data_IF_315409972299
#
_entry.id   IF_315409972299
#
_cell.length_a   1.000
_cell.length_b   1.000
_cell.length_c   1.000
_cell.angle_alpha   90.00
_cell.angle_beta   90.00
_cell.angle_gamma   90.00
#
_symmetry.space_group_name_H-M   'P 1'
#
loop_
_entity.id
_entity.type
_entity.pdbx_description
1 polymer ?
#
# COMPACT_ATOMS: atom_id res chain seq x y z
N UNK A 1 71.19 17.84 51.27
CA UNK A 1 70.81 17.12 52.78
C UNK A 1 69.26 17.88 53.03
N UNK A 2 68.50 16.94 53.42
CA UNK A 2 67.35 15.58 52.57
C UNK A 2 65.84 16.01 52.41
N UNK A 3 65.78 15.65 51.79
CA UNK A 3 63.79 15.18 51.24
C UNK A 3 62.93 15.93 51.59
N UNK A 4 61.55 15.80 51.26
CA UNK A 4 60.82 14.96 51.13
C UNK A 4 59.73 15.52 49.77
N UNK A 5 59.59 14.52 48.75
CA UNK A 5 58.58 14.41 47.66
C UNK A 5 57.17 13.92 47.93
N UNK A 6 56.16 14.99 47.96
CA UNK A 6 55.24 14.14 48.21
C UNK A 6 54.18 13.50 46.78
N UNK A 7 54.13 12.09 46.29
CA UNK A 7 53.87 11.33 45.44
C UNK A 7 52.49 11.60 45.58
N UNK A 8 51.40 11.94 44.06
CA UNK A 8 50.12 12.14 44.31
C UNK A 8 50.05 10.61 43.57
N UNK A 9 49.01 9.57 44.00
CA UNK A 9 48.39 7.97 43.30
C UNK A 9 47.71 8.99 42.39
N UNK A 10 47.93 8.06 41.32
CA UNK A 10 46.90 7.95 40.27
C UNK A 10 46.57 6.81 40.04
N UNK A 11 44.68 6.85 40.35
CA UNK A 11 44.12 5.65 39.89
C UNK A 11 43.98 5.06 39.00
N UNK A 12 44.40 4.38 38.28
CA UNK A 12 43.75 3.33 36.83
C UNK A 12 42.73 2.92 37.30
N UNK A 13 41.37 3.09 36.18
CA UNK A 13 39.83 2.88 36.18
C UNK A 13 40.17 2.13 34.92
N UNK A 14 40.07 0.85 35.37
CA UNK A 14 39.45 -0.73 34.11
C UNK A 14 38.23 -0.50 33.13
N UNK A 15 38.46 -0.46 31.92
CA UNK A 15 37.66 -0.56 31.36
C UNK A 15 36.92 -1.76 30.66
N UNK A 16 35.36 -2.15 30.69
CA UNK A 16 34.44 -3.13 30.58
C UNK A 16 34.57 -4.16 29.56
N UNK A 17 34.88 -5.20 29.94
CA UNK A 17 34.88 -6.61 29.37
C UNK A 17 34.23 -6.54 28.45
N UNK A 18 34.13 -7.12 26.82
CA UNK A 18 33.10 -7.69 26.05
C UNK A 18 32.51 -8.80 26.27
N UNK A 19 31.12 -9.26 25.87
CA UNK A 19 30.77 -10.79 26.06
C UNK A 19 31.20 -11.57 24.60
N UNK A 20 31.24 -12.77 25.10
CA UNK A 20 31.76 -13.89 24.00
C UNK A 20 30.34 -14.61 23.57
N UNK A 21 29.87 -14.25 22.40
CA UNK A 21 28.98 -15.13 21.33
C UNK A 21 28.86 -16.49 21.83
N UNK A 22 28.30 -17.37 21.79
CA UNK A 22 28.05 -19.08 21.73
C UNK A 22 26.90 -19.34 20.69
N UNK A 23 27.12 -20.03 19.28
CA UNK A 23 26.21 -20.32 18.54
C UNK A 23 25.95 -21.70 18.89
N UNK A 24 24.63 -22.22 19.25
CA UNK A 24 24.35 -23.65 19.25
C UNK A 24 24.00 -24.60 17.84
N UNK A 25 25.03 -25.78 18.01
CA UNK A 25 24.97 -26.38 16.91
C UNK A 25 23.41 -27.09 16.98
N UNK A 26 23.24 -27.12 15.91
CA UNK A 26 21.80 -27.68 15.33
C UNK A 26 22.15 -28.80 14.32
N UNK A 27 22.28 -29.96 15.27
CA UNK A 27 22.42 -31.10 14.54
C UNK A 27 20.83 -31.45 14.51
N UNK A 28 20.06 -31.33 12.89
CA UNK A 28 18.76 -32.10 12.93
C UNK A 28 18.84 -32.38 11.03
N UNK A 29 18.78 -33.83 10.85
CA UNK A 29 19.19 -34.55 9.47
C UNK A 29 18.05 -35.00 9.45
N UNK A 30 17.46 -34.40 8.23
CA UNK A 30 16.28 -34.78 7.14
C UNK A 30 16.76 -35.71 6.02
N UNK A 31 17.32 -37.13 6.23
CA UNK A 31 17.37 -38.16 5.06
C UNK A 31 16.20 -38.25 4.37
N UNK A 32 16.55 -38.15 3.41
CA UNK A 32 15.52 -38.78 1.88
C UNK A 32 16.08 -39.13 0.80
N UNK A 33 15.80 -40.34 -0.34
CA UNK A 33 17.19 -41.16 -0.72
C UNK A 33 17.64 -40.84 -1.88
N UNK A 34 18.88 -41.65 -2.32
CA UNK A 34 19.17 -41.11 -2.97
C UNK A 34 18.82 -42.01 -4.30
N UNK A 35 18.35 -41.67 -5.64
CA UNK A 35 18.09 -42.31 -6.61
C UNK A 35 18.89 -42.57 -7.69
N UNK A 36 19.62 -43.32 -7.54
CA UNK A 36 20.81 -44.13 -8.93
C UNK A 36 20.13 -44.03 -10.14
N UNK A 37 21.61 -43.55 -11.04
CA UNK A 37 21.04 -43.20 -12.48
C UNK A 37 21.82 -44.93 -13.19
N UNK A 38 20.80 -45.28 -13.73
CA UNK A 38 20.44 -45.61 -15.24
C UNK A 38 21.96 -46.66 -15.95
N UNK A 39 21.63 -48.06 -16.61
CA UNK A 39 22.18 -48.31 -17.56
C UNK A 39 20.77 -49.51 -18.08
N UNK A 40 20.24 -49.50 -19.18
CA UNK A 40 19.93 -49.89 -20.53
C UNK A 40 19.16 -51.21 -20.30
N UNK A 41 18.12 -51.25 -21.18
CA UNK A 41 18.06 -51.81 -22.21
C UNK A 41 17.03 -52.66 -22.23
N UNK A 42 15.93 -52.46 -23.12
CA UNK A 42 14.95 -53.20 -23.72
C UNK A 42 13.24 -53.04 -23.63
N UNK A 43 12.61 -52.94 -24.25
CA UNK A 43 11.08 -53.38 -24.92
C UNK A 43 9.95 -52.89 -24.47
N UNK A 44 9.65 -52.83 -24.72
CA UNK A 44 8.10 -52.03 -25.07
C UNK A 44 6.74 -53.05 -24.39
N UNK A 45 5.64 -52.46 -23.62
CA UNK A 45 4.64 -53.12 -23.93
C UNK A 45 3.57 -51.71 -23.55
N UNK A 46 2.41 -52.05 -23.93
CA UNK A 46 1.45 -50.90 -23.65
C UNK A 46 0.52 -51.55 -22.53
N UNK A 47 0.40 -50.61 -21.54
CA UNK A 47 -1.08 -51.27 -20.72
C UNK A 47 -1.52 -49.24 -20.08
N UNK A 48 -3.23 -49.54 -20.59
CA UNK A 48 -3.96 -48.49 -19.47
C UNK A 48 -3.65 -48.72 -18.25
N UNK A 49 -3.75 -48.47 -17.33
CA UNK A 49 -5.46 -47.52 -16.62
C UNK A 49 -5.29 -46.58 -15.51
N UNK A 50 -6.87 -46.15 -15.53
CA UNK A 50 -7.20 -45.48 -14.74
C UNK A 50 -7.27 -45.03 -13.66
N UNK A 51 -8.06 -43.96 -12.62
CA UNK A 51 -8.21 -43.38 -11.71
C UNK A 51 -7.38 -43.30 -10.34
N UNK A 52 -8.06 -42.72 -8.84
CA UNK A 52 -8.80 -41.62 -8.93
C UNK A 52 -8.10 -41.20 -7.53
N UNK A 53 -8.31 -39.63 -7.35
CA UNK A 53 -8.95 -38.71 -6.39
C UNK A 53 -8.59 -39.81 -4.87
N UNK A 54 -8.27 -39.06 -3.86
CA UNK A 54 -8.72 -38.58 -2.47
C UNK A 54 -8.10 -37.40 -1.76
N UNK A 55 -9.06 -36.68 -1.34
CA UNK A 55 -9.03 -35.42 -0.34
C UNK A 55 -9.37 -35.52 0.99
N UNK A 56 -8.87 -34.73 1.92
CA UNK A 56 -9.30 -34.54 3.33
C UNK A 56 -8.08 -33.82 3.81
N UNK A 57 -8.68 -32.32 4.22
CA UNK A 57 -9.13 -31.84 4.87
C UNK A 57 -8.17 -31.34 6.37
N UNK A 58 -8.30 -30.41 6.96
CA UNK A 58 -8.35 -29.62 8.43
C UNK A 58 -8.46 -28.23 8.14
N UNK A 59 -9.13 -27.07 8.01
CA UNK A 59 -9.53 -25.72 9.09
C UNK A 59 -8.21 -25.12 9.37
N UNK A 60 -8.45 -23.98 9.58
CA UNK A 60 -9.37 -23.20 9.94
C UNK A 60 -9.33 -21.30 9.34
N UNK A 61 -10.24 -20.90 9.11
CA UNK A 61 -10.02 -19.31 9.36
C UNK A 61 -10.81 -18.28 8.96
N UNK A 62 -11.86 -17.90 9.57
CA UNK A 62 -13.18 -16.94 9.16
C UNK A 62 -12.57 -15.79 8.91
N UNK A 63 -13.81 -14.81 7.84
CA UNK A 63 -13.66 -13.60 7.21
C UNK A 63 -15.12 -13.50 6.83
N UNK A 64 -15.72 -12.54 7.47
CA UNK A 64 -17.25 -12.31 6.63
C UNK A 64 -17.32 -11.62 5.24
N UNK A 65 -17.74 -12.07 4.17
CA UNK A 65 -18.26 -10.97 3.11
C UNK A 65 -19.49 -11.17 2.90
N UNK A 66 -20.17 -10.66 2.12
CA UNK A 66 -21.42 -10.21 1.99
C UNK A 66 -21.13 -10.60 0.63
N UNK A 67 -21.52 -11.48 -0.49
CA UNK A 67 -21.78 -10.87 -1.96
C UNK A 67 -23.23 -11.02 -2.64
N UNK A 68 -23.00 -10.52 -3.49
CA UNK A 68 -24.40 -9.62 -4.43
C UNK A 68 -24.88 -10.94 -4.89
N UNK A 69 -26.19 -10.58 -4.57
CA UNK A 69 -27.63 -11.31 -6.05
C UNK A 69 -26.71 -11.36 -7.64
N UNK A 70 -26.68 -12.85 -7.68
CA UNK A 70 -26.12 -13.06 -9.09
C UNK A 70 -27.27 -13.68 -9.15
N UNK A 71 -28.13 -13.25 -10.31
CA UNK A 71 -29.38 -14.28 -10.99
C UNK A 71 -29.09 -15.97 -11.80
N UNK A 72 -29.41 -16.72 -10.64
CA UNK A 72 -29.19 -18.17 -11.91
C UNK A 72 -30.74 -18.25 -11.75
N UNK A 73 -31.48 -18.16 -12.91
CA UNK A 73 -32.51 -18.83 -13.77
C UNK A 73 -32.47 -20.48 -13.40
N UNK A 74 -33.07 -21.03 -12.60
CA UNK A 74 -32.45 -22.33 -11.98
C UNK A 74 -34.09 -22.68 -11.40
N UNK A 75 -35.17 -23.86 -13.19
CA UNK A 75 -36.10 -24.10 -13.16
C UNK A 75 -37.20 -23.60 -11.72
N UNK A 76 -38.34 -22.91 -11.93
CA UNK A 76 -39.14 -22.43 -11.08
C UNK A 76 -40.76 -23.42 -10.72
N UNK A 77 -40.33 -25.00 -10.30
CA UNK A 77 -41.13 -25.86 -10.21
C UNK A 77 -41.64 -25.36 -8.23
N UNK A 78 -42.66 -24.79 -8.50
CA UNK A 78 -43.22 -24.48 -6.69
C UNK A 78 -43.19 -25.38 -6.30
N UNK A 79 -42.70 -26.18 -5.18
CA UNK A 79 -42.64 -27.35 -4.70
C UNK A 79 -42.72 -26.97 -3.57
N UNK A 80 -43.69 -27.61 -2.61
CA UNK A 80 -44.47 -27.43 -1.66
C UNK A 80 -43.37 -26.66 -0.60
N UNK A 81 -42.03 -27.95 -0.38
CA UNK A 81 -41.01 -27.64 0.65
C UNK A 81 -40.02 -26.62 0.57
N UNK A 82 -40.24 -26.10 -0.85
CA UNK A 82 -39.30 -24.51 -0.92
C UNK A 82 -39.74 -24.15 -0.83
N UNK A 83 -41.89 -23.25 -0.69
CA UNK A 83 -42.31 -22.68 -0.09
C UNK A 83 -42.42 -22.28 1.67
N UNK A 84 -42.00 -24.00 2.15
CA UNK A 84 -42.26 -23.73 3.38
C UNK A 84 -40.84 -23.43 4.47
N UNK A 85 -39.66 -23.88 3.38
CA UNK A 85 -38.43 -23.35 3.37
C UNK A 85 -38.41 -21.64 3.52
N UNK A 86 -39.24 -21.19 2.29
CA UNK A 86 -39.13 -19.74 2.59
C UNK A 86 -39.71 -18.96 3.56
N UNK A 87 -40.90 -19.81 3.83
CA UNK A 87 -41.96 -19.05 5.22
C UNK A 87 -41.05 -19.03 6.32
N UNK A 88 -40.53 -20.02 6.50
CA UNK A 88 -39.67 -20.53 8.05
C UNK A 88 -38.77 -19.57 7.71
N UNK A 89 -37.55 -19.25 7.20
CA UNK A 89 -36.69 -18.42 6.61
C UNK A 89 -37.70 -16.90 7.33
N UNK A 90 -38.62 -16.60 6.79
CA UNK A 90 -39.43 -15.28 7.25
C UNK A 90 -39.68 -15.18 8.46
N UNK A 91 -40.07 -16.25 9.10
CA UNK A 91 -40.37 -16.04 10.39
C UNK A 91 -39.44 -15.97 11.38
N UNK A 92 -38.38 -16.42 11.02
CA UNK A 92 -36.69 -16.40 11.73
C UNK A 92 -36.35 -15.10 11.35
N UNK A 93 -36.96 -14.16 10.26
CA UNK A 93 -36.64 -12.98 10.51
C UNK A 93 -37.28 -12.28 10.83
N UNK A 94 -38.59 -12.48 11.10
CA UNK A 94 -39.55 -11.64 11.59
C UNK A 94 -39.01 -11.02 13.72
N UNK A 95 -38.86 -12.54 13.79
CA UNK A 95 -38.38 -12.61 15.14
C UNK A 95 -37.18 -11.88 15.38
N UNK A 96 -36.46 -12.28 14.82
CA UNK A 96 -35.39 -11.49 14.77
C UNK A 96 -35.48 -9.47 14.87
N UNK A 97 -36.31 -9.44 13.73
CA UNK A 97 -36.53 -7.96 13.86
C UNK A 97 -37.48 -7.56 15.03
N UNK A 98 -38.40 -8.40 15.41
CA UNK A 98 -38.86 -7.97 16.54
C UNK A 98 -38.50 -8.35 17.91
N UNK A 99 -37.05 -9.08 18.01
CA UNK A 99 -36.28 -8.69 19.21
C UNK A 99 -35.24 -7.54 18.89
N UNK A 100 -35.10 -7.34 17.95
CA UNK A 100 -34.26 -5.98 17.53
C UNK A 100 -35.07 -4.87 18.16
N UNK A 101 -36.40 -4.63 17.89
CA UNK A 101 -37.24 -3.89 18.20
C UNK A 101 -37.44 -3.50 19.42
N UNK A 102 -37.29 -5.03 20.41
CA UNK A 102 -37.59 -4.96 22.38
C UNK A 102 -36.06 -4.30 22.67
N UNK A 103 -35.04 -4.18 21.75
CA UNK A 103 -33.85 -3.96 22.48
C UNK A 103 -33.92 -2.17 22.01
N UNK A 104 -34.73 -2.24 20.89
CA UNK A 104 -34.48 -0.42 20.82
C UNK A 104 -35.09 -0.28 22.34
N UNK A 105 -34.87 0.16 23.39
CA UNK A 105 -35.62 0.81 24.37
C UNK A 105 -36.19 2.32 24.27
N UNK A 106 -37.56 2.37 24.48
CA UNK A 106 -37.99 3.54 23.51
C UNK A 106 -37.76 5.13 24.15
N UNK A 107 -36.58 5.34 23.63
CA UNK A 107 -36.26 6.84 24.02
C UNK A 107 -37.71 7.62 23.94
N UNK A 108 -38.58 7.87 24.77
CA UNK A 108 -39.49 9.06 24.66
C UNK A 108 -38.54 9.88 25.72
N UNK A 109 -38.36 11.11 24.80
CA UNK A 109 -38.11 11.72 24.70
C UNK A 109 -39.54 12.95 25.54
N UNK A 110 -39.70 12.78 27.12
CA UNK A 110 -39.72 13.88 28.16
C UNK A 110 -39.15 14.89 27.56
N UNK A 111 -39.89 15.93 27.22
CA UNK A 111 -39.14 17.41 27.30
C UNK A 111 -39.39 17.84 28.49
N UNK A 112 -38.96 17.29 29.37
CA UNK A 112 -38.97 18.67 30.83
C UNK A 112 -37.88 20.02 30.82
N UNK A 113 -38.06 20.63 30.63
CA UNK A 113 -37.28 22.06 29.85
C UNK A 113 -38.24 22.90 30.55
N UNK A 114 -38.87 23.42 31.56
CA UNK A 114 -39.53 24.59 31.44
C UNK A 114 -38.04 26.10 31.74
N UNK A 115 -37.87 25.78 30.45
CA UNK A 115 -36.84 27.05 29.81
C UNK A 115 -37.74 27.97 29.48
N UNK A 116 -37.96 29.19 30.17
CA UNK A 116 -38.61 30.26 29.13
C UNK A 116 -37.87 30.35 27.62
N UNK A 117 -38.37 30.39 26.87
CA UNK A 117 -37.81 30.16 25.55
C UNK A 117 -37.28 31.61 24.99
N UNK A 118 -36.48 32.22 24.53
CA UNK A 118 -35.43 33.37 23.85
C UNK A 118 -36.65 34.05 23.47
N UNK A 119 -36.44 35.24 23.62
CA UNK A 119 -37.51 36.32 23.35
C UNK A 119 -37.10 36.19 21.57
N UNK A 120 -37.91 35.72 20.66
CA UNK A 120 -37.59 36.08 19.47
C UNK A 120 -37.42 37.73 18.97
N UNK A 121 -36.52 38.14 18.80
CA UNK A 121 -36.32 39.69 18.66
C UNK A 121 -36.94 39.65 16.46
N UNK A 122 -38.21 39.75 16.39
CA UNK A 122 -38.96 40.28 15.14
C UNK A 122 -38.23 41.39 14.72
N UNK A 123 -37.55 42.29 15.27
CA UNK A 123 -37.22 43.29 14.23
C UNK A 123 -35.69 43.18 13.61
N UNK A 124 -35.04 42.02 13.62
CA UNK A 124 -33.75 41.02 13.69
C UNK A 124 -34.14 40.11 12.41
N UNK A 125 -35.02 39.87 12.64
CA UNK A 125 -35.86 38.74 11.21
C UNK A 125 -36.71 39.30 10.37
N UNK A 126 -36.98 39.90 10.51
CA UNK A 126 -37.78 41.16 9.45
C UNK A 126 -36.66 41.60 7.95
N UNK A 127 -36.91 41.50 7.22
CA UNK A 127 -36.05 41.93 5.77
C UNK A 127 -36.45 43.74 5.81
N UNK A 128 -35.62 44.08 6.16
CA UNK A 128 -35.49 45.72 6.44
C UNK A 128 -36.38 46.18 5.56
N UNK A 129 -37.09 46.97 5.79
CA UNK A 129 -37.82 47.97 4.48
C UNK A 129 -37.50 48.79 3.75
N UNK A 130 -37.49 48.66 1.87
CA UNK A 130 -36.78 49.79 1.38
C UNK A 130 -37.18 51.06 1.27
N UNK A 131 -38.46 51.54 2.28
CA UNK A 131 -38.36 53.15 2.21
C UNK A 131 -38.59 53.48 3.64
N UNK A 132 -38.28 54.54 3.90
CA UNK A 132 -38.58 54.99 5.60
C UNK A 132 -39.47 55.90 5.46
N UNK A 133 -40.41 55.65 6.56
CA UNK A 133 -41.59 56.50 6.29
C UNK A 133 -41.16 57.59 7.52
N UNK A 134 -41.22 59.19 6.81
CA UNK A 134 -41.01 60.31 7.71
C UNK A 134 -41.30 60.27 8.84
N UNK A 135 -40.99 60.51 10.16
CA UNK A 135 -41.80 60.84 11.51
C UNK A 135 -42.39 62.31 11.54
N UNK A 136 -41.84 63.70 10.25
CA UNK A 136 -42.28 64.41 10.44
C UNK A 136 -42.83 65.13 8.96
N UNK A 137 -44.35 65.84 9.03
CA UNK A 137 -44.77 66.12 7.97
C UNK A 137 -44.40 66.99 6.70
N UNK A 138 -43.20 67.11 6.66
CA UNK A 138 -42.21 68.06 6.24
C UNK A 138 -40.86 67.27 5.33
N UNK A 139 -41.16 66.31 5.49
CA UNK A 139 -39.98 65.47 5.06
C UNK A 139 -40.35 64.13 3.97
N UNK A 140 -40.37 63.80 2.77
CA UNK A 140 -40.02 63.16 1.85
C UNK A 140 -39.50 61.81 2.09
N UNK A 141 -40.14 60.79 1.89
CA UNK A 141 -39.64 59.31 2.28
C UNK A 141 -38.21 59.28 1.62
N UNK A 142 -37.59 58.07 2.07
CA UNK A 142 -35.50 57.87 1.83
C UNK A 142 -36.23 56.51 1.26
N UNK A 143 -35.34 56.21 0.53
CA UNK A 143 -34.72 55.22 0.06
C UNK A 143 -33.51 54.63 1.13
N UNK A 144 -34.28 53.69 2.08
CA UNK A 144 -32.67 53.20 3.11
C UNK A 144 -31.74 52.26 1.99
N UNK A 145 -32.56 51.46 0.98
CA UNK A 145 -31.68 50.47 0.38
C UNK A 145 -31.61 50.30 -1.14
N UNK A 146 -30.47 50.87 -1.78
CA UNK A 146 -31.31 50.98 -3.08
C UNK A 146 -30.40 49.30 -3.69
N UNK A 147 -31.23 48.32 -4.18
CA UNK A 147 -30.51 46.99 -4.59
C UNK A 147 -29.38 47.74 -5.61
N UNK A 148 -28.78 48.77 -6.32
CA UNK A 148 -27.99 48.73 -6.91
C UNK A 148 -26.90 48.78 -6.07
N UNK A 149 -26.84 49.58 -5.06
CA UNK A 149 -25.45 50.10 -4.11
C UNK A 149 -25.28 48.59 -3.03
N UNK A 150 -25.80 47.95 -2.91
CA UNK A 150 -25.71 46.63 -2.04
C UNK A 150 -25.13 45.52 -2.86
N UNK A 151 -25.70 45.59 -4.09
CA UNK A 151 -24.88 44.66 -5.27
C UNK A 151 -23.42 45.23 -5.32
N UNK A 152 -23.23 46.51 -5.47
CA UNK A 152 -21.58 46.84 -5.50
C UNK A 152 -20.95 46.60 -4.43
N UNK A 153 -21.40 47.07 -3.00
CA UNK A 153 -21.10 46.89 -1.75
C UNK A 153 -20.79 45.53 -1.45
N UNK A 154 -21.76 44.38 -1.52
CA UNK A 154 -21.54 42.98 -1.83
C UNK A 154 -20.11 42.46 -2.46
N UNK A 155 -20.08 43.28 -3.87
CA UNK A 155 -19.31 42.41 -4.35
C UNK A 155 -18.30 42.76 -4.15
N UNK A 156 -17.53 44.35 -3.41
CA UNK A 156 -16.41 44.81 -2.89
C UNK A 156 -15.85 44.00 -1.50
N UNK A 157 -17.19 43.50 -1.02
CA UNK A 157 -17.02 42.84 0.22
C UNK A 157 -16.46 41.45 -0.31
N UNK A 158 -17.19 40.64 -0.78
CA UNK A 158 -16.57 39.91 -1.53
C UNK A 158 -15.16 39.92 -2.13
N UNK A 159 -14.47 40.92 -2.51
CA UNK A 159 -13.00 40.98 -2.64
C UNK A 159 -12.37 41.21 -1.25
N UNK A 160 -12.49 41.25 -0.08
CA UNK A 160 -12.01 41.17 0.99
C UNK A 160 -11.21 40.20 0.41
N UNK A 161 -9.73 40.94 1.17
CA UNK A 161 -8.34 40.57 0.36
C UNK A 161 -8.17 39.29 0.92
N UNK A 162 -7.18 38.41 0.08
CA UNK A 162 -6.46 37.41 -0.10
C UNK A 162 -5.53 37.81 1.41
N UNK A 163 -5.97 36.57 2.50
CA UNK A 163 -4.67 37.05 3.58
C UNK A 163 -3.60 37.36 3.21
N UNK A 164 -2.94 38.42 3.20
CA UNK A 164 -1.36 38.82 3.23
C UNK A 164 -0.84 37.58 3.77
N UNK A 165 -0.13 37.13 2.47
CA UNK A 165 0.97 36.06 2.92
C UNK A 165 1.45 36.29 4.47
N UNK A 166 1.59 35.15 5.40
CA UNK A 166 2.19 35.53 6.47
C UNK A 166 3.58 35.55 6.65
N UNK A 167 4.53 36.85 6.82
CA UNK A 167 5.84 36.59 6.71
C UNK A 167 6.79 35.33 7.50
N UNK A 168 6.65 34.75 6.49
CA UNK A 168 7.59 33.55 6.54
C UNK A 168 8.79 33.96 7.31
N UNK A 169 9.33 32.78 8.30
CA UNK A 169 10.48 33.35 8.89
C UNK A 169 11.58 32.72 7.69
N UNK A 170 12.98 33.11 7.90
CA UNK A 170 13.72 32.56 7.33
C UNK A 170 14.02 31.36 6.85
N UNK A 171 13.95 30.35 7.99
CA UNK A 171 13.54 28.88 8.42
C UNK A 171 12.70 28.33 7.71
N UNK A 172 11.69 28.72 7.75
CA UNK A 172 10.46 28.32 7.20
C UNK A 172 10.32 28.79 5.55
N UNK A 173 10.89 29.54 4.86
CA UNK A 173 11.40 29.78 3.72
C UNK A 173 12.64 28.74 3.17
N UNK A 174 13.68 28.38 3.85
CA UNK A 174 14.56 27.50 3.74
C UNK A 174 13.76 26.03 3.52
N UNK A 175 13.18 25.84 4.32
CA UNK A 175 12.39 24.31 4.18
C UNK A 175 10.98 24.09 3.46
N UNK A 176 10.52 25.18 3.14
CA UNK A 176 9.79 25.23 1.80
C UNK A 176 10.43 25.31 0.65
N UNK A 177 11.90 25.86 0.41
CA UNK A 177 12.41 25.59 -0.86
C UNK A 177 13.19 24.26 -0.53
N UNK A 178 13.32 23.69 0.06
CA UNK A 178 13.74 21.98 0.12
C UNK A 178 12.71 21.33 0.36
N UNK A 179 12.04 21.54 0.13
CA UNK A 179 10.75 20.95 -0.13
C UNK A 179 10.26 20.17 -1.63
N UNK A 180 11.14 21.27 -2.28
CA UNK A 180 10.72 21.55 -3.73
C UNK A 180 12.11 21.65 -4.66
N UNK A 181 12.63 20.92 -5.58
CA UNK A 181 13.17 21.28 -6.75
C UNK A 181 13.61 22.94 -6.99
N UNK A 182 12.63 23.86 -6.82
CA UNK A 182 12.58 25.17 -7.30
C UNK A 182 12.21 25.71 -8.49
N UNK A 183 12.02 26.78 -8.94
CA UNK A 183 11.06 27.06 -9.83
C UNK A 183 11.78 26.66 -11.45
N UNK A 184 13.11 26.71 -11.54
CA UNK A 184 14.15 26.22 -12.73
C UNK A 184 13.69 24.84 -13.09
N UNK A 185 13.45 23.51 -12.20
CA UNK A 185 12.83 22.74 -12.44
C UNK A 185 10.80 22.17 -12.00
N UNK A 186 10.33 22.91 -12.16
CA UNK A 186 9.22 23.15 -12.36
C UNK A 186 8.53 22.88 -10.73
N UNK A 187 9.17 23.19 -9.97
CA UNK A 187 8.58 23.56 -8.43
C UNK A 187 8.39 21.83 -8.06
N UNK A 188 9.22 20.60 -8.60
CA UNK A 188 9.20 19.17 -8.45
C UNK A 188 9.11 18.69 -6.70
N UNK A 189 8.30 18.52 -5.94
CA UNK A 189 8.31 18.13 -4.94
C UNK A 189 9.50 16.98 -4.36
N UNK A 190 9.88 17.28 -3.40
CA UNK A 190 10.85 15.87 -2.01
C UNK A 190 9.46 14.85 -2.28
N UNK A 191 10.16 13.37 -2.39
CA UNK A 191 9.06 12.36 -2.62
C UNK A 191 8.96 12.18 -0.39
N UNK A 192 8.01 11.88 -0.22
CA UNK A 192 7.61 11.55 1.69
C UNK A 192 8.34 10.25 2.38
N UNK A 193 8.83 9.97 3.06
CA UNK A 193 9.34 8.92 3.63
C UNK A 193 9.00 7.55 3.07
N UNK A 194 7.43 7.17 3.21
CA UNK A 194 7.42 5.99 2.64
C UNK A 194 7.20 6.06 0.75
N UNK A 195 7.04 7.08 0.30
CA UNK A 195 6.93 7.43 -0.80
C UNK A 195 8.22 6.89 -2.14
N UNK A 196 9.27 7.55 -0.62
CA UNK A 196 10.70 7.17 -1.27
C UNK A 196 11.30 5.92 -1.28
N UNK A 197 10.48 4.82 -0.15
CA UNK A 197 11.22 3.53 -0.36
C UNK A 197 10.67 3.15 -1.15
N UNK A 198 9.42 3.11 -1.49
CA UNK A 198 8.62 2.51 -2.96
C UNK A 198 9.44 3.13 -4.04
N UNK A 199 9.77 4.14 -4.13
CA UNK A 199 10.79 4.54 -5.63
C UNK A 199 11.64 3.90 -5.40
N UNK A 200 12.47 4.00 -4.24
CA UNK A 200 14.06 2.97 -4.06
C UNK A 200 13.43 1.52 -4.61
N UNK A 201 12.74 0.79 -4.55
CA UNK A 201 12.22 -0.44 -4.96
C UNK A 201 11.97 -0.34 -6.31
N UNK A 202 11.25 0.60 -6.86
CA UNK A 202 11.68 0.69 -8.37
C UNK A 202 12.33 0.92 -8.64
N UNK A 203 13.46 1.76 -8.36
CA UNK A 203 14.93 1.98 -8.89
C UNK A 203 15.78 1.23 -8.87
N UNK A 204 15.75 0.81 -7.68
CA UNK A 204 16.49 -0.84 -7.33
C UNK A 204 16.38 -2.06 -9.03
N UNK A 205 14.79 -2.40 -9.50
CA UNK A 205 14.62 -3.55 -10.15
C UNK A 205 14.58 -3.00 -11.39
N UNK A 206 14.50 -1.14 -12.21
CA UNK A 206 15.25 -0.84 -12.86
C UNK A 206 16.50 -0.91 -13.13
N UNK A 207 17.18 -0.96 -12.50
CA UNK A 207 18.45 -1.30 -12.18
C UNK A 207 19.01 -2.93 -12.27
N UNK A 208 18.59 -3.30 -11.94
CA UNK A 208 18.25 -4.87 -12.25
C UNK A 208 17.85 -5.40 -13.32
N UNK A 209 16.84 -4.93 -13.86
CA UNK A 209 16.10 -5.51 -15.21
C UNK A 209 17.48 -5.57 -16.49
N UNK A 210 18.36 -4.57 -15.85
CA UNK A 210 19.08 -4.91 -17.07
C UNK A 210 20.16 -6.56 -16.55
N UNK A 211 20.24 -6.79 -15.72
CA UNK A 211 20.57 -8.44 -15.61
C UNK A 211 19.78 -9.31 -15.62
N UNK A 212 18.71 -9.03 -15.63
CA UNK A 212 17.37 -10.15 -16.11
C UNK A 212 17.11 -10.42 -17.64
N UNK A 213 17.79 -9.19 -18.88
CA UNK A 213 17.75 -9.09 -20.26
C UNK A 213 19.11 -9.57 -20.17
N UNK A 214 19.77 -10.46 -20.87
CA UNK A 214 20.97 -10.46 -21.77
C UNK A 214 21.13 -9.85 -22.65
N UNK A 215 20.12 -9.69 -23.30
CA UNK A 215 20.23 -8.53 -24.54
C UNK A 215 20.39 -6.72 -24.16
N UNK A 216 19.55 -6.20 -23.09
CA UNK A 216 19.93 -5.06 -22.57
C UNK A 216 21.25 -4.50 -21.68
N UNK A 217 22.09 -3.58 -22.55
CA UNK A 217 23.11 -3.18 -22.01
C UNK A 217 23.23 -1.50 -21.34
N UNK A 218 22.79 -1.84 -20.61
CA UNK A 218 22.78 -0.13 -19.71
C UNK A 218 23.77 0.61 -19.14
N UNK A 219 23.82 2.09 -19.77
CA UNK A 219 24.99 2.81 -19.12
C UNK A 219 25.13 2.23 -17.91
N UNK A 220 26.50 2.79 -17.56
CA UNK A 220 27.53 2.54 -16.45
C UNK A 220 26.55 3.64 -15.00
N UNK A 221 26.27 4.80 -16.05
CA UNK A 221 25.93 5.89 -15.21
C UNK A 221 23.89 5.38 -14.41
N UNK A 222 23.74 4.55 -15.59
CA UNK A 222 22.45 4.20 -15.44
C UNK A 222 22.27 2.77 -13.98
N UNK A 223 23.21 2.74 -13.83
CA UNK A 223 23.14 1.45 -12.63
C UNK A 223 23.75 1.53 -11.36
N UNK A 224 23.62 3.63 -11.14
CA UNK A 224 24.42 3.87 -9.74
C UNK A 224 22.97 3.77 -8.95
N UNK A 225 23.45 3.77 -7.82
CA UNK A 225 22.54 2.66 -6.63
C UNK A 225 22.08 4.22 -5.82
N UNK A 226 22.56 5.09 -5.83
CA UNK A 226 22.29 6.35 -5.13
C UNK A 226 21.00 6.90 -6.03
N UNK A 227 19.91 7.26 -4.75
CA UNK A 227 18.67 7.77 -5.42
C UNK A 227 18.33 9.33 -5.51
N UNK A 228 18.42 9.76 -6.13
CA UNK A 228 18.12 11.55 -6.11
C UNK A 228 17.30 12.05 -5.26
N UNK A 229 17.78 13.09 -4.68
CA UNK A 229 17.01 13.76 -4.00
C UNK A 229 15.37 14.25 -4.26
N UNK A 230 15.37 14.57 -5.22
CA UNK A 230 13.81 15.08 -6.07
C UNK A 230 13.92 14.19 -7.25
N UNK A 231 12.69 12.66 -6.83
CA UNK A 231 12.16 11.75 -7.98
C UNK A 231 11.25 11.77 -8.03
N UNK A 232 10.29 11.40 -9.05
CA UNK A 232 9.08 11.46 -9.15
C UNK A 232 8.69 10.11 -9.97
N UNK A 233 7.97 9.24 -9.70
CA UNK A 233 7.37 7.74 -10.79
C UNK A 233 6.60 8.18 -11.12
N UNK A 234 6.10 8.17 -12.70
CA UNK A 234 5.29 8.64 -13.90
C UNK A 234 4.66 7.47 -14.31
N UNK A 235 3.35 7.93 -14.73
CA UNK A 235 2.66 6.34 -15.58
C UNK A 235 2.95 7.13 -17.22
N UNK A 236 3.53 6.01 -17.98
CA UNK A 236 3.55 6.67 -19.66
C UNK A 236 2.04 6.57 -19.90
N UNK A 237 1.48 7.65 -20.77
CA UNK A 237 0.28 7.70 -21.15
C UNK A 237 -0.07 6.82 -22.63
N UNK A 238 -0.62 5.99 -23.07
CA UNK A 238 -0.80 5.75 -24.23
C UNK A 238 -0.67 6.42 -25.36
N UNK A 239 -0.21 6.42 -26.47
CA UNK A 239 -0.59 7.32 -27.47
C UNK A 239 -1.45 7.23 -28.55
N UNK A 240 -2.54 7.96 -28.89
CA UNK A 240 -4.02 7.91 -29.54
C UNK A 240 -3.27 7.82 -30.69
N UNK A 241 -2.76 6.64 -31.37
CA UNK A 241 -1.95 7.01 -32.86
C UNK A 241 -3.64 6.68 -34.14
N UNK A 242 -3.48 6.70 -34.79
CA UNK A 242 -4.39 6.06 -35.93
C UNK A 242 -4.73 4.79 -36.16
N UNK A 243 -3.21 4.21 -36.29
CA UNK A 243 -3.07 3.14 -36.86
C UNK A 243 -3.15 2.10 -35.13
N UNK A 244 -3.97 1.48 -34.58
CA UNK A 244 -4.14 0.58 -33.76
C UNK A 244 -3.65 0.57 -32.93
N UNK A 245 -4.80 0.55 -31.47
CA UNK A 245 -4.03 0.82 -30.04
C UNK A 245 -3.48 -0.72 -29.69
N UNK A 246 -3.07 -1.34 -30.07
CA UNK A 246 -2.74 -2.88 -29.87
C UNK A 246 -1.37 -2.82 -30.67
N UNK A 247 -0.42 -1.29 -30.83
CA UNK A 247 0.86 -1.80 -31.20
C UNK A 247 2.09 -2.23 -29.91
N UNK A 248 2.88 -2.69 -30.22
CA UNK A 248 3.94 -3.16 -29.02
C UNK A 248 4.71 -1.99 -27.98
N UNK A 249 3.75 -1.00 -28.54
CA UNK A 249 4.09 0.66 -27.69
C UNK A 249 3.53 0.83 -26.57
N UNK A 250 2.15 0.18 -26.77
CA UNK A 250 0.86 0.40 -25.84
C UNK A 250 1.10 -0.75 -25.37
N UNK A 251 0.49 -0.75 -23.93
CA UNK A 251 0.86 -1.81 -23.23
C UNK A 251 -1.17 -2.34 -23.19
N UNK A 252 -1.44 -3.46 -22.89
CA UNK A 252 -2.94 -3.84 -22.66
C UNK A 252 -3.40 -3.47 -21.43
N UNK A 253 -5.02 -3.55 -21.16
CA UNK A 253 -5.09 -3.26 -19.99
C UNK A 253 -5.13 -4.25 -19.31
N UNK A 254 -4.51 -5.54 -19.65
CA UNK A 254 -4.31 -6.33 -18.58
C UNK A 254 -2.63 -6.70 -18.02
N UNK A 255 -1.93 -5.83 -19.13
CA UNK A 255 -0.11 -5.89 -19.16
C UNK A 255 0.14 -4.62 -18.27
N UNK A 256 -0.72 -3.99 -17.98
CA UNK A 256 -0.88 -2.52 -17.04
C UNK A 256 -0.74 -2.65 -15.55
N UNK A 257 0.04 -2.66 -15.19
CA UNK A 257 0.48 -2.59 -13.75
C UNK A 257 0.37 -1.20 -12.55
N UNK A 258 0.29 -1.43 -11.51
CA UNK A 258 0.46 -0.27 -10.43
C UNK A 258 2.26 0.10 -10.56
N UNK A 259 3.01 -1.34 -10.63
CA UNK A 259 4.76 -0.95 -10.58
C UNK A 259 5.30 -1.58 -11.41
N UNK A 260 6.86 -0.98 -11.85
CA UNK A 260 8.26 -1.42 -12.31
C UNK A 260 7.83 -2.97 -12.04
N UNK A 261 8.13 -2.83 -10.74
CA UNK A 261 8.55 -4.89 -9.82
C UNK A 261 7.55 -5.71 -10.67
N UNK A 262 6.09 -5.55 -10.72
CA UNK A 262 4.58 -6.27 -10.91
C UNK A 262 4.96 -6.74 -12.07
N UNK A 263 5.26 -5.68 -12.99
CA UNK A 263 5.39 -5.39 -14.58
C UNK A 263 6.25 -6.98 -14.70
N UNK A 264 7.78 -6.21 -13.98
CA UNK A 264 8.72 -7.28 -14.09
C UNK A 264 8.72 -8.91 -13.55
N UNK A 265 7.56 -9.08 -12.76
CA UNK A 265 7.27 -10.02 -11.86
C UNK A 265 6.15 -11.15 -12.76
N UNK A 266 5.79 -10.09 -13.95
CA UNK A 266 4.84 -10.87 -14.94
C UNK A 266 5.26 -11.49 -16.06
N UNK A 267 6.33 -10.70 -16.64
CA UNK A 267 7.04 -11.11 -17.87
C UNK A 267 7.93 -12.27 -17.60
N UNK A 268 7.33 -13.39 -18.44
CA UNK A 268 7.19 -14.96 -18.17
C UNK A 268 9.06 -14.96 -19.17
N UNK A 269 9.42 -14.37 -19.79
CA UNK A 269 10.80 -14.22 -20.75
C UNK A 269 11.85 -14.05 -18.81
N UNK A 270 11.64 -12.80 -18.86
CA UNK A 270 12.77 -12.83 -17.34
C UNK A 270 12.43 -13.87 -15.97
N UNK A 271 11.01 -14.19 -16.08
CA UNK A 271 11.24 -15.74 -14.80
C UNK A 271 12.16 -16.53 -15.04
N UNK A 272 11.72 -16.77 -16.69
CA UNK A 272 12.16 -18.09 -17.39
C UNK A 272 13.77 -18.16 -17.20
N UNK A 273 14.63 -16.87 -17.48
CA UNK A 273 15.84 -16.53 -17.46
C UNK A 273 16.53 -16.69 -16.10
N UNK A 274 15.89 -15.86 -15.21
CA UNK A 274 16.11 -15.56 -13.79
C UNK A 274 15.76 -16.97 -12.98
N UNK A 275 15.14 -17.65 -13.06
CA UNK A 275 15.21 -19.35 -12.86
C UNK A 275 16.15 -20.13 -13.07
N UNK A 276 16.62 -20.03 -14.72
CA UNK A 276 17.51 -20.59 -15.18
C UNK A 276 19.09 -20.16 -14.78
N UNK A 277 19.07 -18.84 -14.54
CA UNK A 277 20.48 -18.42 -13.89
C UNK A 277 20.51 -18.71 -12.64
N UNK A 278 19.68 -18.80 -12.06
CA UNK A 278 19.49 -18.50 -10.59
C UNK A 278 20.23 -20.26 -10.29
N UNK A 279 19.61 -21.38 -10.86
CA UNK A 279 19.89 -22.71 -10.56
C UNK A 279 21.53 -23.20 -11.35
N UNK A 280 22.04 -22.20 -12.16
CA UNK A 280 23.14 -22.24 -12.86
C UNK A 280 24.31 -22.05 -12.10
N UNK A 281 23.92 -20.57 -11.12
CA UNK A 281 24.81 -20.33 -9.76
C UNK A 281 24.65 -20.67 -8.52
N UNK A 282 23.37 -21.05 -8.60
CA UNK A 282 23.26 -22.46 -7.03
C UNK A 282 24.40 -23.76 -7.44
N UNK A 283 24.40 -24.30 -8.72
CA UNK A 283 25.24 -25.00 -8.76
C UNK A 283 26.54 -25.18 -8.90
N UNK A 284 26.81 -23.99 -9.47
CA UNK A 284 28.22 -23.65 -9.31
C UNK A 284 28.86 -23.09 -7.40
N UNK A 285 27.64 -22.80 -7.02
CA UNK A 285 28.00 -22.09 -5.40
C UNK A 285 27.50 -23.44 -4.36
N UNK A 286 26.99 -24.31 -5.09
CA UNK A 286 27.02 -25.76 -4.28
C UNK A 286 28.17 -26.64 -4.34
N UNK A 287 28.72 -26.35 -5.61
CA UNK A 287 29.64 -27.47 -5.60
C UNK A 287 31.15 -27.10 -4.87
N UNK A 288 30.83 -25.43 -4.67
CA UNK A 288 32.15 -24.82 -4.02
C UNK A 288 31.73 -24.57 -2.85
N UNK A 289 30.16 -25.33 -2.25
CA UNK A 289 30.38 -25.22 -1.20
C UNK A 289 30.81 -26.03 -0.13
N UNK A 290 30.19 -25.37 1.38
CA UNK A 290 30.98 -26.74 2.99
C UNK A 290 30.53 -28.13 2.14
N UNK A 291 29.36 -28.12 2.29
CA UNK A 291 29.16 -29.34 2.21
C UNK A 291 29.41 -29.68 1.43
N UNK A 292 29.22 -29.68 0.25
CA UNK A 292 30.09 -30.72 -0.83
C UNK A 292 31.49 -31.16 -0.81
N UNK A 293 32.34 -30.29 -0.09
CA UNK A 293 33.73 -30.13 0.55
C UNK A 293 33.81 -31.40 1.57
N UNK A 294 32.74 -31.11 2.21
CA UNK A 294 32.73 -32.05 3.15
C UNK A 294 32.18 -33.47 3.19
N UNK A 295 30.88 -33.78 2.20
CA UNK A 295 31.12 -34.98 1.49
C UNK A 295 32.16 -35.45 1.00
N UNK A 296 33.06 -34.72 -0.02
CA UNK A 296 34.40 -35.12 -0.72
C UNK A 296 35.30 -35.99 0.45
N UNK A 297 35.49 -34.79 1.37
CA UNK A 297 36.21 -35.08 2.47
C UNK A 297 35.95 -37.06 3.08
N UNK A 298 34.60 -37.05 3.15
CA UNK A 298 33.86 -38.61 4.17
C UNK A 298 34.45 -39.30 3.05
N UNK A 299 33.68 -39.60 1.73
CA UNK A 299 34.42 -40.08 0.34
C UNK A 299 35.51 -40.56 0.46
N UNK A 300 36.54 -39.93 0.76
CA UNK A 300 37.99 -39.87 0.53
C UNK A 300 38.49 -40.50 2.10
N UNK A 301 37.68 -40.63 3.10
CA UNK A 301 37.97 -41.03 4.48
C UNK A 301 37.59 -42.76 4.23
N UNK A 302 36.21 -42.50 3.77
CA UNK A 302 36.08 -44.44 3.59
C UNK A 302 36.57 -45.17 2.15
N UNK A 303 37.50 -44.52 1.55
CA UNK A 303 38.16 -44.50 0.34
C UNK A 303 39.30 -45.51 1.46
N UNK A 304 39.95 -44.49 2.51
CA UNK A 304 41.13 -44.89 2.86
C UNK A 304 41.54 -45.88 4.09
N UNK A 305 39.90 -46.48 4.28
CA UNK A 305 39.93 -47.40 5.43
C UNK A 305 39.74 -48.96 5.13
N UNK A 306 39.83 -49.16 3.68
CA UNK A 306 40.32 -50.32 3.33
C UNK A 306 41.94 -50.39 2.62
#
# INVERSE_FOLDING_TARGET
MPTTGAAEASSAVAGPSSPKIVTPDIHDFIEFPQSDEGNDAVEAEEEDNDETEDSSEEDSEESEEDEDDTGAESDNSVTSERLNALLEKAREKERQWAAEKANLDEDVVKLSDDRPLPKLDVSSLLPKPYFTTPTSKQEPAKLAIDPGMERVTKAAQKRKAEPEPERLTKKQRRELREKTAGPEWFDMPTPSGTELAKIKREMEAARLAAALDPKTFLRKEAMKEEVPKYVQLGKIVATKTPFETRSNKNLTRAERKKSIVDELVEDAEAKSYAKRKFLDLQGVRGERGKLTMRRRKEMKAARRKW
#
